data_IF_997690327442
#
_entry.id   IF_997690327442
#
_cell.length_a   1.000
_cell.length_b   1.000
_cell.length_c   1.000
_cell.angle_alpha   90.00
_cell.angle_beta   90.00
_cell.angle_gamma   90.00
#
_symmetry.space_group_name_H-M   'P 1'
#
loop_
_entity.id
_entity.type
_entity.pdbx_description
1 polymer ?
#
# COMPACT_ATOMS: atom_id res chain seq x y z
N UNK A 1 13.36 -6.08 -24.56
CA UNK A 1 12.37 -5.33 -25.55
C UNK A 1 11.92 -4.42 -25.23
N UNK A 2 11.84 -3.18 -25.70
CA UNK A 2 11.50 -2.10 -25.23
C UNK A 2 9.86 -1.68 -25.40
N UNK A 3 8.83 -0.85 -25.09
CA UNK A 3 7.85 -0.77 -25.15
C UNK A 3 6.99 -1.16 -26.48
N UNK A 4 7.45 -0.87 -27.72
CA UNK A 4 7.08 -1.23 -28.82
C UNK A 4 7.16 -2.48 -28.94
N UNK A 5 7.98 -3.69 -28.55
CA UNK A 5 8.35 -5.18 -28.75
C UNK A 5 6.76 -5.53 -27.32
N UNK A 6 6.57 -4.57 -27.11
CA UNK A 6 5.39 -5.28 -25.97
C UNK A 6 4.18 -4.84 -26.14
N UNK A 7 3.95 -3.61 -27.10
CA UNK A 7 2.59 -3.48 -27.58
C UNK A 7 2.43 -4.30 -28.86
N UNK A 8 3.30 -4.78 -29.47
CA UNK A 8 3.49 -5.54 -30.75
C UNK A 8 3.20 -6.92 -30.15
N UNK A 9 3.50 -7.25 -29.22
CA UNK A 9 3.03 -8.41 -28.40
C UNK A 9 1.46 -8.69 -27.33
N UNK A 10 0.83 -7.49 -27.55
CA UNK A 10 -0.51 -7.06 -26.88
C UNK A 10 -0.88 -7.29 -28.02
N UNK A 11 -0.80 -6.68 -29.75
CA UNK A 11 -1.89 -6.83 -30.53
C UNK A 11 -1.64 -8.13 -31.35
N UNK A 12 -0.88 -9.01 -31.13
CA UNK A 12 -0.62 -10.61 -31.37
C UNK A 12 -1.54 -11.18 -30.49
N UNK A 13 -1.73 -10.71 -29.19
CA UNK A 13 -2.76 -11.81 -28.26
C UNK A 13 -4.53 -11.21 -28.76
N UNK A 14 -4.56 -10.16 -29.77
CA UNK A 14 -5.92 -10.22 -29.82
C UNK A 14 -6.24 -10.32 -31.51
N UNK A 15 -5.23 -10.98 -32.14
CA UNK A 15 -5.46 -10.98 -33.75
C UNK A 15 -6.28 -12.52 -33.75
N UNK A 16 -7.18 -12.20 -34.66
CA UNK A 16 -8.29 -13.33 -34.89
C UNK A 16 -9.54 -13.22 -34.07
N UNK A 17 -9.24 -12.25 -32.80
CA UNK A 17 -10.73 -12.25 -31.95
C UNK A 17 -11.63 -11.56 -32.21
N UNK A 18 -12.46 -11.59 -31.28
CA UNK A 18 -13.64 -10.20 -31.34
C UNK A 18 -12.94 -9.01 -30.67
N UNK A 19 -12.03 -8.98 -30.07
CA UNK A 19 -11.08 -7.38 -29.69
C UNK A 19 -10.62 -6.76 -30.56
N UNK A 20 -9.94 -7.68 -31.91
CA UNK A 20 -9.26 -6.93 -32.77
C UNK A 20 -9.93 -6.07 -33.58
N UNK A 21 -11.11 -6.26 -34.02
CA UNK A 21 -11.72 -4.81 -34.56
C UNK A 21 -12.01 -3.26 -33.45
N UNK A 22 -11.63 -3.82 -32.09
CA UNK A 22 -11.78 -2.49 -30.74
C UNK A 22 -10.61 -2.06 -30.43
N UNK A 23 -9.20 -2.31 -30.84
CA UNK A 23 -8.44 -2.09 -30.67
C UNK A 23 -7.66 -1.61 -31.54
N UNK A 24 -7.28 -0.18 -31.48
CA UNK A 24 -6.43 0.25 -32.72
C UNK A 24 -4.50 0.55 -31.73
N UNK A 25 -3.70 0.10 -32.56
CA UNK A 25 -2.61 0.26 -31.72
C UNK A 25 -1.39 1.24 -32.81
N UNK A 26 -0.98 2.21 -32.14
CA UNK A 26 -0.29 3.16 -32.64
C UNK A 26 1.78 3.16 -32.16
N UNK A 27 1.73 2.68 -32.84
CA UNK A 27 3.61 2.16 -32.58
C UNK A 27 4.50 3.18 -32.20
N UNK A 28 4.30 4.34 -33.01
CA UNK A 28 4.85 5.23 -33.07
C UNK A 28 4.87 6.16 -31.93
N UNK A 29 3.56 6.78 -31.82
CA UNK A 29 2.82 7.34 -30.89
C UNK A 29 3.19 6.60 -29.36
N UNK A 30 2.81 5.50 -29.11
CA UNK A 30 2.75 4.06 -27.89
C UNK A 30 1.52 4.36 -27.31
N UNK A 31 0.04 4.55 -28.46
CA UNK A 31 -1.31 4.79 -27.31
C UNK A 31 -1.68 3.85 -28.00
N UNK A 32 -2.47 2.88 -27.39
CA UNK A 32 -3.47 2.25 -27.63
C UNK A 32 -5.34 2.79 -27.21
N UNK A 33 -5.94 3.15 -28.91
CA UNK A 33 -6.84 3.51 -28.77
C UNK A 33 -8.09 2.47 -28.41
N UNK A 34 -9.33 2.55 -27.70
CA UNK A 34 -9.94 1.56 -27.25
C UNK A 34 -11.84 2.41 -28.27
N UNK A 35 -11.52 1.72 -29.31
CA UNK A 35 -13.11 2.19 -29.60
C UNK A 35 -14.36 1.04 -29.00
N UNK A 36 -15.54 2.19 -29.30
CA UNK A 36 -16.19 1.29 -28.61
C UNK A 36 -17.15 0.00 -29.53
N UNK A 37 -17.00 -0.76 -28.79
CA UNK A 37 -17.44 -1.77 -29.21
C UNK A 37 -18.87 -2.17 -30.85
N UNK A 38 -18.45 -2.39 -31.93
CA UNK A 38 -19.06 -2.78 -32.41
C UNK A 38 -20.10 -3.49 -32.46
N UNK A 39 -20.47 -4.15 -31.38
CA UNK A 39 -21.52 -5.20 -31.11
C UNK A 39 -22.99 -4.36 -30.55
N UNK A 40 -22.74 -3.45 -29.90
CA UNK A 40 -23.79 -2.74 -29.57
C UNK A 40 -24.48 -2.28 -31.09
N UNK A 41 -23.96 -1.81 -31.89
CA UNK A 41 -24.43 -1.17 -33.46
C UNK A 41 -24.96 -2.39 -33.97
N UNK A 42 -23.69 -3.72 -33.94
CA UNK A 42 -24.27 -4.62 -35.20
C UNK A 42 -25.14 -5.02 -34.70
N UNK A 43 -25.36 -5.86 -33.66
CA UNK A 43 -26.35 -6.77 -32.88
C UNK A 43 -27.88 -5.94 -33.19
N UNK A 44 -27.79 -4.25 -33.76
CA UNK A 44 -29.25 -3.93 -33.19
C UNK A 44 -29.33 -3.87 -34.98
N UNK A 45 -28.34 -3.65 -35.55
CA UNK A 45 -28.31 -3.85 -36.97
C UNK A 45 -28.63 -4.95 -37.72
N UNK A 46 -28.23 -6.12 -37.52
CA UNK A 46 -28.40 -7.46 -37.30
C UNK A 46 -29.81 -7.79 -37.15
N UNK A 47 -29.93 -7.40 -35.88
CA UNK A 47 -31.53 -7.74 -35.74
C UNK A 47 -32.98 -7.12 -36.47
N UNK A 48 -33.01 -5.99 -36.51
CA UNK A 48 -33.21 -4.89 -37.75
C UNK A 48 -33.10 -5.48 -38.97
N UNK A 49 -32.58 -5.78 -39.67
CA UNK A 49 -31.71 -5.71 -40.67
C UNK A 49 -32.41 -7.38 -41.53
N UNK A 50 -32.30 -8.53 -40.23
CA UNK A 50 -33.01 -9.44 -40.28
C UNK A 50 -34.90 -9.93 -40.10
N UNK A 51 -34.62 -8.77 -39.11
CA UNK A 51 -36.04 -8.46 -38.70
C UNK A 51 -36.98 -8.17 -40.07
N UNK A 52 -36.11 -7.12 -40.60
CA UNK A 52 -37.18 -6.41 -41.99
C UNK A 52 -36.82 -7.11 -43.59
N UNK A 53 -36.02 -7.83 -43.64
CA UNK A 53 -36.14 -8.99 -44.58
C UNK A 53 -37.27 -10.27 -44.31
N UNK A 54 -37.12 -10.52 -43.08
CA UNK A 54 -38.25 -11.36 -42.64
C UNK A 54 -39.50 -11.06 -42.82
N UNK A 55 -39.87 -10.03 -42.58
CA UNK A 55 -41.16 -8.73 -43.05
C UNK A 55 -40.91 -9.14 -44.54
N UNK A 56 -40.35 -8.88 -45.27
CA UNK A 56 -40.16 -8.37 -46.18
C UNK A 56 -40.53 -9.98 -47.36
N UNK A 57 -40.11 -11.06 -47.02
CA UNK A 57 -40.08 -12.45 -47.20
C UNK A 57 -41.51 -12.59 -47.15
N UNK A 58 -42.27 -12.22 -45.70
CA UNK A 58 -43.57 -13.06 -45.13
C UNK A 58 -44.59 -11.87 -46.16
N UNK A 59 -44.33 -11.04 -46.10
CA UNK A 59 -45.32 -9.87 -47.04
C UNK A 59 -45.53 -10.29 -48.87
N UNK A 60 -43.96 -10.80 -48.98
CA UNK A 60 -44.00 -11.30 -50.65
C UNK A 60 -44.84 -12.38 -50.65
N UNK A 61 -44.45 -13.95 -49.26
CA UNK A 61 -45.54 -14.72 -49.56
C UNK A 61 -47.01 -14.80 -49.77
N UNK A 62 -47.49 -13.38 -48.74
CA UNK A 62 -48.53 -13.01 -48.48
C UNK A 62 -49.51 -12.71 -50.35
N UNK A 63 -48.97 -11.41 -50.57
CA UNK A 63 -49.01 -11.06 -51.69
C UNK A 63 -49.25 -11.95 -53.08
N UNK A 64 -48.26 -13.19 -53.13
CA UNK A 64 -48.24 -14.16 -54.29
C UNK A 64 -49.82 -15.47 -53.73
N UNK A 65 -49.74 -15.03 -52.19
CA UNK A 65 -51.11 -16.14 -51.99
C UNK A 65 -52.57 -15.25 -52.10
N UNK A 66 -52.65 -14.03 -52.27
CA UNK A 66 -53.74 -13.64 -52.60
C UNK A 66 -54.30 -12.61 -51.63
N UNK A 67 -53.61 -12.92 -50.27
CA UNK A 67 -54.19 -11.73 -49.15
C UNK A 67 -53.14 -10.76 -49.17
N UNK A 68 -53.74 -9.10 -49.91
CA UNK A 68 -53.27 -8.49 -50.75
C UNK A 68 -52.99 -7.05 -49.94
N UNK A 69 -54.14 -7.53 -48.79
CA UNK A 69 -54.34 -5.84 -47.20
C UNK A 69 -53.32 -6.89 -46.17
N UNK A 70 -52.98 -8.37 -45.82
CA UNK A 70 -52.21 -8.53 -44.65
C UNK A 70 -50.63 -8.39 -45.00
N UNK A 71 -50.94 -8.41 -46.73
CA UNK A 71 -49.39 -8.38 -46.98
C UNK A 71 -48.69 -7.25 -46.87
N UNK A 72 -49.46 -5.88 -46.94
CA UNK A 72 -49.27 -4.52 -47.06
C UNK A 72 -48.79 -4.29 -45.97
N UNK A 73 -49.20 -4.73 -44.54
CA UNK A 73 -49.08 -4.57 -43.03
C UNK A 73 -47.72 -5.35 -43.05
N UNK A 74 -47.07 -6.11 -43.86
CA UNK A 74 -46.06 -6.65 -43.10
C UNK A 74 -45.21 -5.88 -44.27
N UNK A 75 -45.13 -5.86 -45.30
CA UNK A 75 -44.02 -5.15 -46.14
C UNK A 75 -44.02 -3.74 -45.70
N UNK A 76 -44.89 -2.64 -45.25
CA UNK A 76 -44.36 -1.11 -45.25
C UNK A 76 -44.00 -1.26 -44.17
N UNK A 77 -44.26 -1.86 -42.83
CA UNK A 77 -43.02 -2.09 -41.50
C UNK A 77 -41.53 -2.88 -42.21
N UNK A 78 -41.02 -3.71 -43.14
CA UNK A 78 -40.26 -3.65 -43.41
C UNK A 78 -39.82 -3.21 -44.15
N UNK A 79 -39.41 -2.44 -45.13
CA UNK A 79 -39.60 -1.49 -46.28
C UNK A 79 -38.49 -0.21 -45.35
N UNK A 80 -39.82 -0.14 -44.08
CA UNK A 80 -39.30 0.98 -43.09
C UNK A 80 -37.56 0.75 -42.23
N UNK A 81 -37.92 -0.38 -42.02
CA UNK A 81 -36.93 -0.49 -41.23
C UNK A 81 -35.70 -0.55 -42.05
N UNK A 82 -35.49 -1.48 -43.27
CA UNK A 82 -34.76 -1.79 -43.85
C UNK A 82 -34.05 -0.06 -44.41
N UNK A 83 -34.83 0.45 -44.75
CA UNK A 83 -34.54 1.66 -45.53
C UNK A 83 -33.96 2.81 -43.99
N UNK A 84 -34.45 2.46 -42.45
CA UNK A 84 -33.53 3.24 -41.40
C UNK A 84 -31.90 2.91 -41.30
N UNK A 85 -32.01 1.28 -41.41
CA UNK A 85 -31.01 0.80 -41.04
C UNK A 85 -29.83 1.19 -42.54
N UNK A 86 -30.24 1.34 -43.65
CA UNK A 86 -29.65 1.96 -45.04
C UNK A 86 -29.07 3.66 -44.55
N UNK A 87 -29.94 4.24 -44.05
CA UNK A 87 -30.08 5.45 -44.18
C UNK A 87 -29.33 6.33 -42.35
N UNK A 88 -28.97 5.03 -41.97
CA UNK A 88 -28.00 4.78 -40.20
C UNK A 88 -26.41 4.45 -41.25
N UNK A 89 -26.18 3.52 -41.93
CA UNK A 89 -25.11 3.28 -42.45
C UNK A 89 -24.57 4.93 -43.24
N UNK A 90 -25.42 5.10 -44.38
CA UNK A 90 -25.31 5.90 -45.54
C UNK A 90 -24.40 7.52 -43.79
N UNK A 91 -25.25 7.52 -43.11
CA UNK A 91 -25.43 8.96 -42.51
C UNK A 91 -23.97 8.05 -41.54
N UNK A 92 -23.64 6.96 -41.36
CA UNK A 92 -22.21 6.88 -40.64
C UNK A 92 -21.02 6.89 -41.74
N UNK A 93 -21.40 6.53 -42.81
CA UNK A 93 -20.14 6.36 -43.52
C UNK A 93 -19.97 7.64 -44.51
N UNK A 94 -21.08 8.97 -44.34
CA UNK A 94 -20.33 10.05 -44.91
C UNK A 94 -20.44 11.08 -43.74
N UNK A 95 -20.94 11.21 -42.79
CA UNK A 95 -20.77 12.45 -41.58
C UNK A 95 -19.69 11.55 -40.87
N UNK A 96 -18.68 12.98 -40.05
CA UNK A 96 -17.74 13.03 -39.34
C UNK A 96 -18.22 12.93 -37.68
N UNK A 97 -19.44 11.97 -37.93
CA UNK A 97 -19.87 11.60 -36.57
C UNK A 97 -18.85 10.64 -35.58
N UNK A 98 -18.18 9.94 -36.23
CA UNK A 98 -16.92 9.13 -34.96
C UNK A 98 -15.95 10.24 -35.03
N UNK A 99 -15.75 11.30 -34.88
CA UNK A 99 -14.84 12.23 -34.31
C UNK A 99 -15.51 12.76 -32.86
N UNK A 100 -16.50 12.46 -33.52
CA UNK A 100 -17.94 13.15 -32.01
C UNK A 100 -17.74 12.66 -30.59
N UNK A 101 -17.63 10.95 -30.92
CA UNK A 101 -17.24 9.65 -30.03
C UNK A 101 -16.00 9.49 -29.38
N UNK A 102 -15.56 10.48 -28.75
CA UNK A 102 -14.11 10.24 -27.75
C UNK A 102 -13.68 8.46 -27.63
N UNK A 103 -12.88 8.12 -28.20
CA UNK A 103 -12.34 6.60 -27.51
C UNK A 103 -11.80 6.75 -25.90
N UNK A 104 -11.35 5.85 -25.63
CA UNK A 104 -10.92 5.28 -24.33
C UNK A 104 -9.35 5.39 -24.78
N UNK A 105 -8.69 6.05 -24.52
CA UNK A 105 -7.11 6.14 -24.71
C UNK A 105 -6.19 5.74 -23.65
N UNK A 106 -5.49 4.60 -23.74
CA UNK A 106 -3.94 4.52 -22.92
C UNK A 106 -2.89 4.90 -23.75
N UNK A 107 -2.27 5.80 -23.34
CA UNK A 107 -1.47 6.64 -23.68
C UNK A 107 -0.22 6.08 -22.88
N UNK A 108 0.57 4.93 -23.16
CA UNK A 108 2.30 4.66 -22.72
C UNK A 108 2.99 5.32 -22.40
N UNK A 109 3.21 6.23 -23.59
CA UNK A 109 4.17 7.59 -23.41
C UNK A 109 3.86 8.46 -21.99
N UNK A 110 2.92 8.84 -21.96
CA UNK A 110 2.32 9.73 -20.95
C UNK A 110 1.88 9.13 -19.57
N UNK A 111 1.63 7.65 -19.70
CA UNK A 111 1.23 7.09 -18.74
C UNK A 111 -0.32 7.40 -17.91
N UNK A 112 -1.02 7.52 -18.94
CA UNK A 112 -2.68 7.82 -18.67
C UNK A 112 -3.30 7.59 -19.47
N UNK A 113 -4.48 6.96 -18.76
CA UNK A 113 -5.85 6.77 -19.52
C UNK A 113 -6.63 7.79 -19.69
N UNK A 114 -7.17 8.06 -20.88
CA UNK A 114 -7.39 9.15 -21.04
C UNK A 114 -8.92 9.41 -21.58
N UNK A 115 -10.11 9.58 -21.04
CA UNK A 115 -11.67 9.48 -21.89
C UNK A 115 -12.09 10.48 -21.61
N UNK A 116 -12.53 11.48 -22.72
CA UNK A 116 -12.76 12.70 -22.52
C UNK A 116 -12.12 14.41 -22.09
N UNK A 117 -12.22 14.03 -20.72
CA UNK A 117 -11.82 15.73 -19.97
C UNK A 117 -11.20 14.37 -18.32
N UNK A 118 -11.58 13.44 -18.50
CA UNK A 118 -11.08 11.95 -17.64
C UNK A 118 -9.57 11.80 -17.89
N UNK A 119 -7.99 11.96 -17.15
CA UNK A 119 -7.56 11.96 -17.27
C UNK A 119 -7.07 11.23 -15.94
N UNK A 120 -6.35 9.92 -15.90
CA UNK A 120 -6.19 8.74 -15.09
C UNK A 120 -5.09 8.71 -14.99
N UNK A 121 -4.14 8.43 -14.19
CA UNK A 121 -2.80 8.21 -14.12
C UNK A 121 -2.48 6.72 -13.94
N UNK A 122 -1.84 6.08 -14.98
CA UNK A 122 -1.37 4.27 -14.63
C UNK A 122 -1.04 4.42 -13.07
N UNK A 123 -0.54 5.22 -12.15
CA UNK A 123 -0.25 4.95 -11.11
C UNK A 123 -1.58 4.85 -10.03
N UNK A 124 -2.57 4.97 -10.25
CA UNK A 124 -3.61 5.42 -9.62
C UNK A 124 -4.51 3.80 -10.46
N UNK A 125 -4.41 3.47 -11.03
CA UNK A 125 -4.56 2.15 -11.74
C UNK A 125 -4.06 0.38 -9.95
N UNK A 126 -5.41 0.04 -10.22
CA UNK A 126 -5.31 -1.22 -9.07
C UNK A 126 -5.23 -2.15 -9.96
N UNK A 127 -4.90 -3.56 -9.83
CA UNK A 127 -5.27 -4.98 -10.45
C UNK A 127 -7.02 -5.02 -10.12
N UNK A 128 -7.17 -4.75 -9.57
CA UNK A 128 -9.31 -5.18 -8.80
C UNK A 128 -10.10 -3.94 -9.54
N UNK A 129 -9.50 -3.09 -10.00
CA UNK A 129 -10.19 -1.74 -11.21
C UNK A 129 -10.48 -2.41 -13.10
N UNK A 130 -9.75 -3.91 -13.17
CA UNK A 130 -10.25 -4.58 -14.78
C UNK A 130 -10.49 -5.88 -13.48
N UNK A 131 -12.24 -5.49 -14.07
CA UNK A 131 -13.03 -6.71 -13.65
C UNK A 131 -14.04 -6.96 -14.97
N UNK A 132 -13.41 -8.07 -15.20
CA UNK A 132 -14.60 -9.30 -16.21
C UNK A 132 -16.08 -9.23 -15.74
N UNK A 133 -17.04 -9.15 -17.06
CA UNK A 133 -18.25 -8.92 -16.79
C UNK A 133 -18.36 -9.82 -18.16
N UNK A 134 -18.80 -11.55 -17.25
CA UNK A 134 -19.26 -12.94 -17.69
C UNK A 134 -20.59 -12.76 -18.22
N UNK A 135 -21.52 -12.78 -19.64
CA UNK A 135 -22.30 -13.20 -20.14
C UNK A 135 -23.05 -14.24 -21.09
N UNK A 136 -23.53 -14.90 -20.96
CA UNK A 136 -23.98 -16.04 -21.74
C UNK A 136 -23.21 -16.38 -22.67
N UNK A 137 -22.86 -15.53 -23.79
CA UNK A 137 -21.89 -16.08 -25.31
C UNK A 137 -20.74 -15.00 -25.36
N UNK A 138 -20.85 -14.06 -24.55
CA UNK A 138 -19.67 -12.97 -24.54
C UNK A 138 -18.89 -12.84 -23.56
N UNK A 139 -17.77 -12.65 -22.91
CA UNK A 139 -16.81 -12.06 -22.09
C UNK A 139 -16.37 -9.99 -22.48
N UNK A 140 -16.97 -9.66 -21.27
CA UNK A 140 -15.92 -7.74 -21.57
C UNK A 140 -15.26 -7.63 -20.58
N UNK A 141 -14.36 -7.34 -20.69
CA UNK A 141 -13.02 -6.54 -20.16
C UNK A 141 -13.81 -4.55 -19.49
N UNK A 142 -13.75 -4.59 -18.25
CA UNK A 142 -13.89 -3.14 -17.70
C UNK A 142 -13.32 -2.64 -17.18
N UNK A 143 -12.76 -1.35 -17.31
CA UNK A 143 -12.32 -0.27 -16.27
C UNK A 143 -12.95 -0.21 -15.11
N UNK A 144 -13.31 -0.73 -14.02
CA UNK A 144 -14.21 0.20 -13.04
C UNK A 144 -13.04 0.59 -11.98
N UNK A 145 -13.29 2.12 -11.91
CA UNK A 145 -12.05 3.00 -10.88
C UNK A 145 -13.69 4.20 -10.62
N UNK A 146 -13.02 4.68 -9.60
CA UNK A 146 -14.56 5.72 -9.27
C UNK A 146 -14.57 7.00 -10.09
N UNK A 147 -13.65 7.04 -11.04
CA UNK A 147 -13.35 8.66 -11.42
C UNK A 147 -13.98 7.84 -13.06
N UNK A 148 -14.29 6.44 -13.64
CA UNK A 148 -14.30 6.17 -14.76
C UNK A 148 -14.93 4.59 -14.63
N UNK A 149 -16.04 3.80 -15.77
CA UNK A 149 -16.48 2.71 -15.58
C UNK A 149 -16.32 2.68 -17.31
N UNK A 150 -15.83 1.78 -18.11
CA UNK A 150 -15.57 1.65 -19.47
C UNK A 150 -15.10 0.65 -19.61
N UNK A 151 -15.99 0.15 -20.65
CA UNK A 151 -15.44 -1.32 -21.72
C UNK A 151 -14.02 -1.23 -22.01
N UNK A 152 -13.29 -1.94 -22.47
CA UNK A 152 -11.81 -2.11 -22.57
C UNK A 152 -12.14 -2.79 -23.86
N UNK A 153 -12.34 -4.21 -23.59
CA UNK A 153 -12.13 -5.16 -24.49
C UNK A 153 -13.58 -5.77 -24.23
N UNK A 154 -13.81 -6.37 -25.71
CA UNK A 154 -15.15 -7.90 -25.42
C UNK A 154 -14.62 -9.44 -26.19
N UNK A 155 -14.43 -10.53 -25.63
CA UNK A 155 -13.81 -11.88 -26.14
C UNK A 155 -15.39 -12.79 -25.97
N UNK A 156 -15.34 -13.62 -27.14
CA UNK A 156 -16.23 -14.61 -27.06
C UNK A 156 -16.03 -15.49 -25.78
N UNK A 157 -16.62 -16.30 -25.78
CA UNK A 157 -16.45 -17.35 -24.66
C UNK A 157 -15.44 -18.60 -24.82
N UNK A 158 -15.44 -19.40 -25.88
CA UNK A 158 -14.45 -19.62 -26.98
C UNK A 158 -13.02 -19.54 -26.76
N UNK A 159 -12.69 -17.91 -26.79
CA UNK A 159 -11.44 -16.98 -26.77
C UNK A 159 -10.86 -17.10 -25.16
N UNK A 160 -11.43 -17.85 -24.60
CA UNK A 160 -10.78 -17.46 -22.73
C UNK A 160 -9.50 -17.48 -22.79
N UNK A 161 -8.79 -18.07 -23.40
CA UNK A 161 -6.63 -18.15 -23.10
C UNK A 161 -6.64 -16.81 -23.94
N UNK A 162 -6.93 -16.23 -24.34
CA UNK A 162 -6.87 -15.34 -25.19
C UNK A 162 -7.19 -14.07 -24.45
N UNK A 163 -7.88 -13.54 -24.01
CA UNK A 163 -8.37 -12.93 -23.07
C UNK A 163 -7.89 -13.04 -22.01
N UNK A 164 -7.28 -14.07 -20.84
CA UNK A 164 -6.33 -14.09 -20.19
C UNK A 164 -5.35 -13.27 -20.32
N UNK A 165 -4.77 -14.09 -21.77
CA UNK A 165 -3.67 -13.17 -22.14
C UNK A 165 -3.16 -12.09 -22.28
N UNK A 166 -4.57 -11.22 -22.91
CA UNK A 166 -4.44 -9.81 -22.90
C UNK A 166 -4.78 -9.31 -21.82
N UNK A 167 -5.63 -9.69 -21.02
CA UNK A 167 -5.48 -9.00 -19.71
C UNK A 167 -4.21 -8.86 -19.19
N UNK A 168 -3.28 -9.99 -18.48
CA UNK A 168 -2.03 -10.07 -18.75
C UNK A 168 -1.14 -9.27 -19.06
N UNK A 169 -0.99 -9.57 -20.08
CA UNK A 169 0.05 -8.49 -21.13
C UNK A 169 -0.42 -6.27 -21.15
N UNK A 170 -1.60 -6.27 -21.15
CA UNK A 170 -2.20 -4.99 -20.58
C UNK A 170 -1.73 -4.72 -19.44
N UNK A 171 -2.22 -5.14 -18.37
CA UNK A 171 -1.75 -4.99 -17.05
C UNK A 171 -0.41 -5.28 -16.92
N UNK A 172 0.97 -6.21 -17.58
CA UNK A 172 1.86 -5.54 -17.15
C UNK A 172 2.40 -4.38 -18.02
N UNK A 173 1.87 -4.30 -19.16
CA UNK A 173 2.19 -2.70 -19.75
C UNK A 173 1.95 -1.64 -19.05
N UNK A 174 0.72 -1.63 -18.13
CA UNK A 174 0.03 -0.42 -17.35
C UNK A 174 1.03 -0.53 -15.86
N UNK A 175 1.33 -1.71 -15.75
CA UNK A 175 2.69 -2.09 -14.41
C UNK A 175 3.62 -1.48 -15.00
N UNK A 176 4.82 -2.07 -16.00
CA UNK A 176 6.19 -1.48 -16.35
C UNK A 176 6.33 -0.10 -15.32
N UNK A 177 7.40 -0.50 -15.04
CA UNK A 177 8.39 1.06 -14.50
C UNK A 177 8.61 1.70 -15.71
N UNK A 178 8.20 2.94 -15.83
CA UNK A 178 8.79 4.17 -16.64
C UNK A 178 9.61 4.80 -16.15
N UNK A 179 11.40 4.28 -16.27
CA UNK A 179 11.98 5.09 -14.93
C UNK A 179 12.52 6.32 -15.39
N UNK A 180 12.48 6.78 -16.54
CA UNK A 180 12.16 7.88 -17.17
C UNK A 180 11.48 9.07 -16.33
N UNK A 181 10.13 8.46 -16.61
CA UNK A 181 8.74 9.02 -15.94
C UNK A 181 8.43 9.34 -14.19
N UNK A 182 9.23 7.89 -13.90
CA UNK A 182 9.06 7.76 -12.76
C UNK A 182 10.54 9.08 -11.82
N UNK A 183 11.54 9.36 -12.19
CA UNK A 183 12.02 10.42 -12.23
C UNK A 183 10.68 11.67 -12.29
N UNK A 184 10.75 11.79 -13.76
CA UNK A 184 9.79 12.92 -14.05
C UNK A 184 8.72 13.45 -13.46
N UNK A 185 7.50 12.18 -13.44
CA UNK A 185 6.27 12.26 -13.28
C UNK A 185 6.38 11.87 -11.54
N UNK A 186 7.07 10.98 -11.05
CA UNK A 186 7.04 10.60 -9.55
C UNK A 186 7.42 11.84 -8.35
N UNK A 187 6.35 13.11 -8.53
CA UNK A 187 5.94 13.71 -7.38
C UNK A 187 7.46 14.58 -7.57
N UNK A 188 8.53 14.62 -8.41
CA UNK A 188 9.66 15.32 -7.85
C UNK A 188 10.78 15.12 -7.18
N UNK A 189 10.19 13.92 -6.57
CA UNK A 189 11.78 13.30 -5.44
C UNK A 189 13.09 12.97 -6.05
N UNK A 190 13.72 13.64 -5.54
CA UNK A 190 15.31 13.48 -6.41
C UNK A 190 15.74 11.95 -5.47
N UNK A 191 16.49 11.33 -6.23
CA UNK A 191 16.91 9.90 -5.59
C UNK A 191 17.26 9.91 -4.07
N UNK A 192 17.96 10.77 -3.29
CA UNK A 192 18.08 10.84 -1.82
C UNK A 192 16.68 11.14 -1.31
N UNK A 193 15.74 11.83 -1.75
CA UNK A 193 14.50 12.09 -1.06
C UNK A 193 13.62 10.57 -1.29
N UNK A 194 13.77 10.05 -2.49
CA UNK A 194 12.80 9.10 -2.91
C UNK A 194 13.89 7.62 -1.82
N UNK A 195 15.00 7.84 -1.32
CA UNK A 195 15.46 6.49 -0.94
C UNK A 195 15.21 6.84 0.71
N UNK A 196 15.00 7.82 0.97
CA UNK A 196 14.32 8.24 2.19
C UNK A 196 13.10 7.94 2.47
N UNK A 197 12.52 8.15 1.56
CA UNK A 197 10.52 7.91 1.61
C UNK A 197 10.82 5.90 1.93
N UNK A 198 11.54 5.38 0.89
CA UNK A 198 11.79 4.13 0.41
C UNK A 198 12.19 3.60 2.43
N UNK A 199 12.65 4.38 3.08
CA UNK A 199 12.94 4.06 4.48
C UNK A 199 12.37 3.85 5.40
N UNK A 200 11.07 5.09 5.31
CA UNK A 200 9.92 4.67 6.13
C UNK A 200 8.68 3.86 5.69
N UNK A 201 9.16 3.23 4.10
CA UNK A 201 8.02 2.92 3.09
C UNK A 201 6.79 1.85 4.08
N UNK A 202 7.62 0.55 4.44
CA UNK A 202 7.25 -0.22 5.66
C UNK A 202 6.01 0.28 6.52
N UNK A 203 5.81 1.14 7.53
CA UNK A 203 5.27 2.54 8.47
C UNK A 203 3.83 2.98 7.20
N UNK A 204 4.86 3.65 6.17
CA UNK A 204 4.07 4.03 5.89
C UNK A 204 2.53 3.78 4.81
N UNK A 205 3.07 2.46 4.13
CA UNK A 205 2.16 1.68 3.52
C UNK A 205 1.30 1.01 3.93
N UNK A 206 1.23 0.66 5.27
CA UNK A 206 0.73 0.06 5.94
C UNK A 206 -0.58 0.47 6.81
N UNK A 207 -0.08 1.87 6.79
CA UNK A 207 -0.94 3.06 6.96
C UNK A 207 -1.60 3.49 5.83
N UNK A 208 -1.82 2.99 4.39
CA UNK A 208 -2.13 3.86 3.52
C UNK A 208 -2.09 4.91 2.98
N UNK A 209 -1.06 5.32 2.99
CA UNK A 209 0.11 5.83 2.25
C UNK A 209 1.01 6.02 1.17
N UNK A 210 0.71 6.46 0.28
CA UNK A 210 1.42 6.48 -0.95
C UNK A 210 2.80 6.43 -0.67
N UNK A 211 4.40 6.08 -0.82
CA UNK A 211 5.47 6.04 -0.46
C UNK A 211 6.26 6.47 -2.10
N UNK A 212 6.01 7.22 -2.70
CA UNK A 212 6.36 8.36 -4.06
C UNK A 212 6.74 10.13 -3.92
N UNK A 213 6.10 10.09 -2.54
CA UNK A 213 6.10 11.70 -2.59
C UNK A 213 6.33 11.67 -0.75
N UNK A 214 6.68 12.85 -0.70
CA UNK A 214 6.73 13.32 0.73
C UNK A 214 5.45 13.88 1.40
N UNK A 215 4.75 14.59 1.11
CA UNK A 215 2.92 15.26 1.41
C UNK A 215 2.29 14.41 1.01
N UNK A 216 0.80 14.67 0.43
CA UNK A 216 -0.13 14.28 0.35
C UNK A 216 -0.55 13.75 -1.02
N UNK A 217 -1.55 13.24 -1.53
CA UNK A 217 -2.65 13.16 -2.65
C UNK A 217 -2.34 14.46 -2.98
N UNK A 218 -2.34 14.54 -4.69
CA UNK A 218 -2.70 15.80 -5.03
C UNK A 218 -4.75 15.65 -5.37
N UNK A 219 -5.27 17.07 -5.74
CA UNK A 219 -6.51 16.70 -5.55
C UNK A 219 -7.21 16.70 -4.59
N UNK A 220 -8.54 16.01 -4.90
CA UNK A 220 -10.08 16.07 -4.05
C UNK A 220 -9.30 14.73 -2.75
N UNK A 221 -7.81 13.75 -2.83
CA UNK A 221 -7.67 13.12 -1.99
C UNK A 221 -6.41 13.55 -0.91
N UNK A 222 -6.17 14.99 -1.18
CA UNK A 222 -5.46 15.34 -0.53
C UNK A 222 -6.33 15.89 0.81
N UNK A 223 -7.34 15.99 0.84
CA UNK A 223 -8.10 15.98 2.37
C UNK A 223 -8.51 14.66 3.23
N UNK A 224 -7.94 13.62 2.33
CA UNK A 224 -8.52 12.44 2.97
C UNK A 224 -6.65 12.70 3.86
N UNK A 225 -5.97 12.18 3.15
CA UNK A 225 -4.25 11.73 3.19
C UNK A 225 -3.93 13.18 5.12
N UNK A 226 -4.59 13.84 4.79
CA UNK A 226 -4.46 14.98 5.94
C UNK A 226 -5.07 14.37 6.96
N UNK A 227 -6.61 13.80 7.04
CA UNK A 227 -7.47 13.46 7.84
C UNK A 227 -6.43 12.00 8.53
N UNK A 228 -6.13 11.31 7.68
CA UNK A 228 -5.79 10.07 8.32
C UNK A 228 -4.32 10.89 8.77
N UNK A 229 -3.34 11.74 8.78
CA UNK A 229 -1.63 12.01 9.35
C UNK A 229 -2.49 12.38 10.21
N UNK A 230 -3.22 13.41 10.74
CA UNK A 230 -4.03 13.71 11.82
C UNK A 230 -4.60 13.33 12.67
N UNK A 231 -5.28 12.24 12.65
CA UNK A 231 -5.50 10.57 13.21
C UNK A 231 -4.62 9.67 13.75
N UNK A 232 -3.53 9.83 12.76
CA UNK A 232 -2.25 8.74 13.26
C UNK A 232 -1.26 9.59 14.57
N UNK A 233 -1.34 11.36 13.89
CA UNK A 233 -0.01 11.48 14.71
C UNK A 233 -1.11 12.20 16.48
N UNK A 234 -2.36 12.20 16.50
CA UNK A 234 -3.22 12.40 18.08
C UNK A 234 -3.23 11.01 18.35
N UNK A 235 -3.49 9.59 17.67
CA UNK A 235 -4.32 8.71 18.77
C UNK A 235 -3.36 7.46 19.17
N UNK A 236 -1.94 7.50 18.34
CA UNK A 236 -1.01 6.41 18.66
C UNK A 236 -0.04 7.40 19.08
N UNK A 237 0.13 8.72 19.10
CA UNK A 237 1.34 9.40 19.28
C UNK A 237 1.42 10.49 19.86
N UNK A 238 -0.19 10.64 20.34
CA UNK A 238 -0.19 12.18 21.48
C UNK A 238 0.00 13.33 21.01
N UNK A 239 0.24 13.78 19.63
CA UNK A 239 0.61 14.82 19.00
C UNK A 239 -0.32 15.66 18.70
N UNK A 240 -0.79 16.71 19.36
CA UNK A 240 -1.94 17.47 18.82
C UNK A 240 -1.20 19.10 18.26
N UNK A 241 0.48 19.33 18.18
CA UNK A 241 1.02 20.11 17.82
C UNK A 241 2.27 19.78 17.47
N UNK A 242 3.13 20.83 16.99
CA UNK A 242 4.59 20.84 16.69
C UNK A 242 5.99 20.14 17.43
N UNK A 243 5.26 20.98 18.71
CA UNK A 243 6.63 20.54 19.73
C UNK A 243 6.10 18.79 20.22
N UNK A 244 4.72 19.23 20.51
CA UNK A 244 4.54 17.04 20.76
C UNK A 244 5.36 16.10 19.70
N UNK A 245 5.05 16.85 18.34
CA UNK A 245 5.42 16.25 17.33
C UNK A 245 7.08 15.86 17.04
N UNK A 246 7.36 17.25 17.58
CA UNK A 246 9.43 16.78 17.49
C UNK A 246 9.84 16.47 18.69
N UNK A 247 9.05 16.00 20.04
CA UNK A 247 9.32 15.32 21.24
C UNK A 247 9.08 13.60 20.91
N UNK A 248 7.90 13.88 20.44
CA UNK A 248 7.99 11.99 20.16
C UNK A 248 8.93 11.57 18.95
N UNK A 249 9.73 12.05 17.72
CA UNK A 249 10.59 12.29 17.29
C UNK A 249 11.91 11.71 17.81
N UNK A 250 11.83 12.71 19.20
CA UNK A 250 13.04 12.72 19.48
C UNK A 250 13.27 11.45 20.38
N UNK A 251 12.39 11.60 21.00
CA UNK A 251 11.88 10.23 21.41
C UNK A 251 12.10 8.89 20.82
N UNK A 252 11.65 8.07 19.86
CA UNK A 252 12.03 7.47 18.80
C UNK A 252 13.63 7.43 18.39
N UNK A 253 14.06 8.73 18.20
CA UNK A 253 15.76 8.74 17.92
C UNK A 253 16.34 8.44 18.51
N UNK A 254 16.51 8.79 20.13
CA UNK A 254 17.04 8.24 21.00
C UNK A 254 17.51 7.01 21.69
N UNK A 255 15.47 6.82 22.30
CA UNK A 255 15.57 5.11 22.77
C UNK A 255 14.56 4.71 22.15
N UNK A 256 13.33 5.07 21.86
CA UNK A 256 12.24 4.64 21.08
C UNK A 256 11.89 3.48 21.45
N UNK A 257 10.71 2.09 20.78
CA UNK A 257 10.22 1.55 21.71
C UNK A 257 11.67 0.32 21.93
N UNK A 258 12.82 0.44 21.21
CA UNK A 258 13.57 -0.75 21.00
C UNK A 258 14.39 -0.58 22.57
N UNK A 259 14.45 0.77 23.78
CA UNK A 259 14.90 0.79 24.94
C UNK A 259 15.39 -0.31 25.20
N UNK A 260 13.90 -1.10 25.74
CA UNK A 260 14.17 -2.15 26.40
C UNK A 260 14.37 -3.73 26.14
N UNK A 261 14.79 -3.96 25.04
CA UNK A 261 14.93 -5.22 24.38
C UNK A 261 16.31 -5.38 24.59
N UNK A 262 17.36 -4.27 24.85
CA UNK A 262 18.85 -4.75 25.03
C UNK A 262 18.28 -6.22 26.19
N UNK A 263 17.75 -5.30 27.31
CA UNK A 263 17.61 -5.93 28.45
C UNK A 263 16.58 -7.42 28.53
N UNK A 264 15.65 -7.08 28.14
CA UNK A 264 15.11 -8.42 27.63
C UNK A 264 15.58 -9.49 27.04
N UNK A 265 16.82 -9.19 25.90
CA UNK A 265 17.12 -10.36 24.96
C UNK A 265 18.84 -10.89 26.18
N UNK A 266 19.06 -9.55 27.06
CA UNK A 266 19.74 -10.55 28.22
C UNK A 266 19.03 -11.41 28.80
N UNK A 267 18.15 -10.93 29.94
CA UNK A 267 17.55 -12.04 30.50
C UNK A 267 16.48 -13.24 29.50
N UNK A 268 16.29 -12.91 28.66
CA UNK A 268 16.28 -13.92 27.43
C UNK A 268 17.00 -14.58 27.36
N UNK A 269 18.78 -14.97 27.56
CA UNK A 269 19.52 -15.66 27.00
C UNK A 269 20.22 -16.70 28.31
N UNK A 270 19.28 -16.36 29.43
CA UNK A 270 19.10 -16.76 30.52
C UNK A 270 18.78 -18.26 30.97
N UNK A 271 19.25 -19.45 31.71
CA UNK A 271 18.88 -20.52 31.81
C UNK A 271 17.82 -20.90 32.23
N UNK A 272 16.45 -21.60 31.71
CA UNK A 272 15.37 -21.80 31.57
C UNK A 272 14.65 -21.10 32.89
N UNK A 273 14.97 -21.81 34.04
CA UNK A 273 14.99 -21.87 35.38
C UNK A 273 14.85 -20.26 36.02
N UNK A 274 15.64 -19.85 35.22
CA UNK A 274 15.83 -17.94 35.66
C UNK A 274 14.79 -17.06 35.13
N UNK A 275 14.49 -17.94 33.82
CA UNK A 275 13.68 -17.18 33.15
C UNK A 275 12.25 -17.45 33.77
N UNK A 276 11.91 -18.92 34.33
CA UNK A 276 10.76 -18.64 34.82
C UNK A 276 10.20 -17.87 36.16
N UNK A 277 11.80 -17.82 37.19
CA UNK A 277 11.80 -17.53 38.70
C UNK A 277 11.17 -15.47 38.16
N UNK A 278 11.93 -15.29 37.22
CA UNK A 278 11.67 -14.10 36.97
C UNK A 278 10.24 -13.88 36.48
N UNK A 279 9.74 -14.52 35.56
CA UNK A 279 8.10 -14.26 35.24
C UNK A 279 7.78 -14.82 36.05
N UNK A 280 7.74 -15.20 37.14
CA UNK A 280 6.60 -15.88 38.10
C UNK A 280 6.66 -14.22 38.96
N UNK A 281 8.30 -13.94 39.35
CA UNK A 281 7.98 -12.97 40.44
C UNK A 281 7.60 -11.27 39.88
N UNK A 282 7.53 -11.64 38.33
CA UNK A 282 7.28 -10.19 37.52
C UNK A 282 5.04 -10.65 37.64
N UNK A 283 4.96 -11.64 37.53
CA UNK A 283 3.08 -12.12 38.06
C UNK A 283 2.85 -11.42 39.22
N UNK A 284 3.59 -11.90 40.00
CA UNK A 284 3.13 -11.92 41.22
C UNK A 284 3.11 -10.26 41.82
N UNK A 285 4.57 -9.76 41.21
CA UNK A 285 4.69 -7.87 41.43
C UNK A 285 3.33 -7.11 40.74
N UNK A 286 3.06 -7.72 39.56
CA UNK A 286 1.59 -6.98 38.78
C UNK A 286 0.72 -7.44 39.22
N UNK A 287 0.42 -8.53 40.03
CA UNK A 287 -0.76 -8.72 40.49
C UNK A 287 -1.00 -8.23 42.10
N UNK A 288 0.20 -7.71 42.93
CA UNK A 288 0.17 -6.75 43.92
C UNK A 288 -0.06 -5.42 43.48
N UNK A 289 0.34 -4.78 42.72
CA UNK A 289 0.22 -3.58 41.61
C UNK A 289 -1.33 -3.49 41.54
N UNK A 290 -1.89 -4.13 40.63
CA UNK A 290 -3.15 -4.16 40.16
C UNK A 290 -3.80 -4.58 41.13
N UNK A 291 -3.79 -5.36 42.47
CA UNK A 291 -4.56 -5.21 43.46
C UNK A 291 -4.33 -3.98 44.89
N UNK A 292 -3.55 -2.79 44.77
CA UNK A 292 -3.64 -1.92 45.39
C UNK A 292 -3.10 -2.61 46.31
N UNK A 293 -1.91 -3.51 46.56
CA UNK A 293 -1.67 -3.84 47.70
C UNK A 293 -0.33 -3.96 48.07
N UNK A 294 0.37 -3.14 48.20
CA UNK A 294 1.66 -1.97 48.32
C UNK A 294 2.16 -2.01 49.76
N UNK A 295 1.70 -3.16 50.63
CA UNK A 295 2.35 -3.27 51.69
C UNK A 295 2.97 -4.48 52.08
N UNK A 296 3.63 -4.84 53.37
CA UNK A 296 3.97 -6.11 53.09
C UNK A 296 3.73 -7.18 52.63
N UNK A 297 4.40 -8.38 51.89
CA UNK A 297 5.81 -8.54 51.24
C UNK A 297 6.28 -7.50 49.98
N UNK A 298 4.90 -6.74 49.75
CA UNK A 298 5.43 -5.38 48.49
C UNK A 298 7.01 -5.54 47.93
N UNK A 299 7.46 -4.75 49.11
CA UNK A 299 8.98 -4.06 48.57
C UNK A 299 10.20 -5.49 48.64
N UNK A 300 9.38 -6.59 49.64
CA UNK A 300 10.59 -7.62 49.46
C UNK A 300 10.65 -8.14 47.95
N UNK A 301 9.56 -8.33 47.59
CA UNK A 301 8.93 -9.24 46.47
C UNK A 301 9.48 -8.32 44.91
N UNK A 302 9.36 -7.13 45.28
CA UNK A 302 9.76 -5.94 44.10
C UNK A 302 11.39 -6.22 44.03
N UNK A 303 12.05 -5.78 45.21
CA UNK A 303 13.66 -6.20 45.37
C UNK A 303 14.17 -7.72 45.31
N UNK A 304 13.35 -8.42 45.28
CA UNK A 304 13.19 -10.05 44.29
C UNK A 304 13.56 -10.34 43.52
N UNK A 305 12.12 -9.26 42.58
CA UNK A 305 12.53 -9.19 40.82
C UNK A 305 13.02 -8.55 40.29
N UNK A 306 13.63 -7.03 41.20
CA UNK A 306 14.83 -6.72 40.63
C UNK A 306 15.99 -7.23 40.22
N UNK A 307 16.53 -8.03 41.68
CA UNK A 307 17.80 -8.97 41.71
C UNK A 307 17.85 -10.05 40.66
N UNK A 308 16.36 -10.78 40.24
CA UNK A 308 16.48 -11.53 39.20
C UNK A 308 16.35 -10.96 37.96
N UNK A 309 15.73 -9.87 37.95
CA UNK A 309 15.96 -9.20 36.37
C UNK A 309 17.31 -8.79 35.87
N UNK A 310 18.22 -8.28 36.95
CA UNK A 310 19.77 -7.64 36.81
C UNK A 310 20.68 -8.72 36.68
N UNK A 311 20.79 -9.74 37.08
CA UNK A 311 21.58 -11.02 37.53
C UNK A 311 22.98 -10.09 38.68
N UNK A 312 23.72 -10.65 37.90
CA UNK A 312 25.32 -10.46 38.80
C UNK A 312 24.91 -9.04 39.39
N UNK A 313 24.49 -7.99 38.66
CA UNK A 313 24.12 -6.46 39.28
C UNK A 313 23.30 -6.50 39.86
N UNK A 314 21.83 -7.49 40.04
CA UNK A 314 21.23 -7.07 40.62
C UNK A 314 21.10 -6.92 42.26
N UNK A 315 22.47 -6.91 43.02
CA UNK A 315 22.19 -6.52 44.53
C UNK A 315 22.53 -4.91 44.55
N UNK A 316 23.01 -4.01 42.83
CA UNK A 316 23.35 -3.02 43.35
C UNK A 316 22.04 -2.49 42.85
N UNK A 317 21.14 -2.80 41.83
CA UNK A 317 19.98 -2.29 41.47
C UNK A 317 18.92 -2.50 42.82
N UNK A 318 18.95 -3.68 43.53
CA UNK A 318 18.27 -3.64 44.50
C UNK A 318 18.13 -3.03 45.59
N UNK A 319 19.38 -2.52 46.04
CA UNK A 319 19.94 -1.51 46.72
C UNK A 319 19.34 0.10 46.68
N UNK A 320 18.85 0.32 45.49
CA UNK A 320 17.77 1.12 45.46
C UNK A 320 16.33 1.59 44.89
N UNK A 321 15.83 0.16 45.14
CA UNK A 321 14.50 0.20 44.99
C UNK A 321 13.70 1.05 46.09
N UNK A 322 14.50 0.73 47.56
CA UNK A 322 13.66 1.73 48.65
C UNK A 322 13.38 3.23 48.90
N UNK A 323 14.98 3.69 48.16
CA UNK A 323 14.90 5.32 47.72
C UNK A 323 14.61 5.93 46.74
N UNK A 324 14.01 4.97 45.43
CA UNK A 324 13.61 5.36 44.52
C UNK A 324 11.91 5.29 44.73
N UNK A 325 11.58 4.45 45.26
CA UNK A 325 10.18 4.43 46.14
C UNK A 325 9.61 5.60 46.70
N UNK A 326 10.28 5.90 47.36
CA UNK A 326 10.29 7.35 48.11
C UNK A 326 10.65 8.60 47.67
N UNK A 327 10.87 8.88 46.40
CA UNK A 327 11.25 9.66 45.32
C UNK A 327 12.37 10.35 46.41
N UNK A 328 13.76 9.44 47.13
CA UNK A 328 15.11 10.41 47.38
C UNK A 328 15.84 10.99 46.21
N UNK A 329 16.11 12.26 46.83
CA UNK A 329 16.59 12.75 45.97
C UNK A 329 18.19 12.37 45.62
N UNK A 330 18.11 12.54 44.34
CA UNK A 330 19.74 11.94 44.02
C UNK A 330 19.81 10.50 44.25
N UNK A 331 18.13 9.68 44.32
CA UNK A 331 18.27 7.72 43.69
C UNK A 331 18.32 8.19 42.18
N UNK A 332 18.21 8.42 41.43
CA UNK A 332 17.93 8.37 40.30
C UNK A 332 19.20 8.90 39.32
N UNK A 333 20.54 9.57 40.28
CA UNK A 333 21.14 10.25 39.44
C UNK A 333 22.77 9.10 39.25
N UNK A 334 22.39 8.30 39.53
CA UNK A 334 23.34 7.26 38.77
C UNK A 334 22.88 6.84 37.46
N UNK A 335 23.32 5.90 36.23
CA UNK A 335 23.03 5.58 35.16
C UNK A 335 21.70 4.02 35.67
N UNK A 336 22.14 3.48 36.54
CA UNK A 336 21.51 2.42 37.36
C UNK A 336 20.16 3.04 37.76
N UNK A 337 20.59 3.91 38.46
CA UNK A 337 19.28 4.68 38.81
C UNK A 337 18.41 5.17 38.46
N UNK A 338 18.76 5.45 37.23
CA UNK A 338 17.72 6.22 36.26
C UNK A 338 17.37 4.86 35.20
N UNK A 339 18.00 4.04 34.86
CA UNK A 339 17.57 3.00 34.36
C UNK A 339 16.23 1.88 34.81
N UNK A 340 16.80 1.95 36.66
CA UNK A 340 15.94 1.27 38.12
C UNK A 340 14.12 2.24 37.87
N UNK A 341 14.57 3.59 37.94
CA UNK A 341 13.21 4.35 37.59
C UNK A 341 12.61 4.41 36.93
N UNK A 342 13.01 4.19 35.93
CA UNK A 342 12.34 4.22 33.99
C UNK A 342 11.12 2.80 34.48
N UNK A 343 12.21 1.22 34.74
CA UNK A 343 11.35 -0.08 34.67
C UNK A 343 10.44 0.37 35.96
N UNK A 344 11.01 0.68 36.99
CA UNK A 344 9.84 1.23 37.78
C UNK A 344 8.63 2.04 37.73
N UNK A 345 8.70 3.19 36.54
CA UNK A 345 7.74 3.87 36.56
C UNK A 345 7.17 2.79 35.06
N UNK A 346 7.14 2.54 34.49
CA UNK A 346 6.32 1.24 33.36
C UNK A 346 5.70 0.14 34.15
N UNK A 347 6.41 -0.65 35.43
CA UNK A 347 5.86 -1.67 35.62
C UNK A 347 4.67 -0.92 37.03
N UNK A 348 4.66 0.61 37.43
CA UNK A 348 3.92 1.11 38.04
C UNK A 348 2.46 1.50 37.14
N UNK A 349 2.95 2.70 36.34
CA UNK A 349 2.15 3.21 35.42
C UNK A 349 1.34 2.46 34.14
N UNK A 350 1.95 1.55 33.52
CA UNK A 350 1.19 0.61 32.39
C UNK A 350 1.14 -0.99 32.78
N UNK A 351 -0.36 -0.98 32.61
CA UNK A 351 -0.85 -2.31 33.25
C UNK A 351 -0.32 -2.94 32.26
N UNK A 352 -0.27 -3.30 30.83
CA UNK A 352 0.59 -3.81 29.81
C UNK A 352 1.83 -4.19 30.05
N UNK A 353 2.79 -3.76 30.81
CA UNK A 353 3.78 -3.54 30.60
C UNK A 353 5.09 -5.09 31.00
N UNK A 354 4.26 -5.76 32.17
CA UNK A 354 4.35 -7.24 32.56
C UNK A 354 4.01 -8.37 31.43
N UNK A 355 2.67 -7.89 30.47
CA UNK A 355 2.17 -9.00 29.66
C UNK A 355 3.19 -8.98 28.71
N UNK A 356 3.21 -7.58 28.54
CA UNK A 356 4.42 -7.34 26.76
C UNK A 356 5.97 -7.84 27.11
N UNK A 357 6.57 -7.30 28.05
CA UNK A 357 7.83 -8.41 28.73
C UNK A 357 7.78 -9.72 28.94
N UNK A 358 7.03 -10.33 29.73
CA UNK A 358 7.00 -11.61 29.25
C UNK A 358 6.44 -12.20 27.80
N UNK A 359 6.34 -11.47 27.24
CA UNK A 359 5.88 -11.60 25.58
C UNK A 359 7.22 -11.46 24.84
N UNK A 360 7.89 -10.47 25.11
CA UNK A 360 9.31 -10.37 24.58
C UNK A 360 9.89 -11.27 24.62
N UNK A 361 10.26 -11.72 26.16
CA UNK A 361 10.86 -13.24 26.95
C UNK A 361 10.84 -14.15 26.14
N UNK A 362 9.69 -14.69 25.90
CA UNK A 362 9.14 -16.16 25.10
C UNK A 362 9.60 -15.50 23.61
N UNK A 363 9.19 -14.51 22.90
CA UNK A 363 10.03 -14.11 21.63
C UNK A 363 11.23 -14.13 21.43
N UNK A 364 11.95 -13.66 22.42
CA UNK A 364 13.71 -13.51 22.57
C UNK A 364 14.01 -15.01 23.14
N UNK A 365 13.77 -15.95 23.18
CA UNK A 365 13.87 -17.51 23.30
C UNK A 365 14.80 -18.05 21.96
N UNK A 366 13.78 -17.75 20.83
CA UNK A 366 14.95 -17.41 19.31
C UNK A 366 16.48 -17.02 19.58
N UNK A 367 17.35 -17.82 19.42
CA UNK A 367 19.15 -17.19 19.21
C UNK A 367 19.21 -16.15 18.31
N UNK A 368 18.46 -16.69 16.90
CA UNK A 368 18.68 -16.17 15.84
C UNK A 368 17.81 -14.44 16.01
N UNK A 369 16.44 -14.74 16.08
CA UNK A 369 16.23 -12.90 16.49
C UNK A 369 16.83 -12.44 17.93
N UNK A 370 17.41 -12.77 18.83
CA UNK A 370 17.98 -12.42 20.00
C UNK A 370 19.14 -11.94 19.26
N UNK A 371 20.26 -12.25 18.52
CA UNK A 371 21.36 -12.21 18.00
C UNK A 371 20.93 -10.71 17.34
N UNK A 372 19.84 -10.13 16.53
CA UNK A 372 19.95 -8.95 15.85
C UNK A 372 18.66 -8.08 16.92
N UNK A 373 18.55 -8.09 18.01
CA UNK A 373 18.21 -6.93 18.39
C UNK A 373 19.07 -5.72 18.73
N UNK A 374 20.05 -5.28 18.70
CA UNK A 374 21.08 -4.33 19.00
C UNK A 374 20.72 -3.34 17.40
N UNK A 375 19.75 -4.44 16.20
CA UNK A 375 19.75 -3.82 15.36
C UNK A 375 18.57 -3.32 14.80
N UNK A 376 17.69 -3.45 15.94
CA UNK A 376 16.01 -2.94 15.25
C UNK A 376 15.97 -1.61 15.37
N UNK A 377 16.91 -0.83 15.39
CA UNK A 377 16.63 0.65 15.18
C UNK A 377 15.59 1.06 14.10
N UNK A 378 15.18 0.51 12.87
CA UNK A 378 14.31 0.84 11.79
C UNK A 378 12.88 0.65 12.12
N UNK A 379 12.79 -0.03 13.45
CA UNK A 379 11.67 0.31 13.73
C UNK A 379 10.90 1.29 14.45
N UNK A 380 12.11 1.90 14.88
CA UNK A 380 12.00 3.31 15.44
C UNK A 380 12.04 4.36 14.26
N UNK A 381 12.85 4.33 13.86
CA UNK A 381 13.33 5.19 12.58
C UNK A 381 12.70 5.33 11.33
N UNK A 382 12.18 4.06 10.88
CA UNK A 382 11.13 4.49 9.92
C UNK A 382 9.78 4.87 10.65
N UNK A 383 9.20 5.17 11.81
CA UNK A 383 8.20 5.55 12.20
C UNK A 383 8.61 7.52 12.36
N UNK A 384 9.92 7.96 12.71
CA UNK A 384 10.00 8.75 12.85
C UNK A 384 10.26 9.33 11.45
N UNK A 385 10.75 8.89 10.28
CA UNK A 385 10.85 9.36 9.14
C UNK A 385 9.15 9.68 8.47
N UNK A 386 8.16 8.75 8.95
CA UNK A 386 6.43 9.03 8.56
C UNK A 386 6.11 9.73 9.60
N UNK A 387 6.53 9.85 11.16
CA UNK A 387 6.05 11.35 11.72
C UNK A 387 6.46 12.85 11.20
N UNK A 388 7.78 12.75 10.36
CA UNK A 388 8.25 14.24 9.53
C UNK A 388 7.11 14.29 8.19
N UNK A 389 7.00 13.07 7.73
CA UNK A 389 6.14 13.25 6.42
C UNK A 389 4.40 13.95 6.88
N UNK A 390 3.94 13.11 8.00
CA UNK A 390 2.69 13.32 8.33
C UNK A 390 2.44 14.78 9.34
N UNK A 391 3.95 15.29 9.89
CA UNK A 391 3.92 16.94 10.18
C UNK A 391 4.01 17.73 9.43
N UNK A 392 4.92 17.43 7.97
CA UNK A 392 4.35 18.31 6.67
C UNK A 392 2.86 18.19 5.85
N UNK A 393 2.32 16.69 5.91
CA UNK A 393 0.70 17.17 5.45
C UNK A 393 -0.14 17.80 6.27
N UNK A 394 0.54 17.82 7.74
CA UNK A 394 -0.78 18.79 8.61
C UNK A 394 -0.36 20.06 8.19
N UNK A 395 0.69 20.19 7.49
CA UNK A 395 1.36 22.10 7.53
C UNK A 395 1.80 22.62 8.50
N UNK A 396 2.07 21.53 9.85
CA UNK A 396 3.42 21.92 10.76
C UNK A 396 4.60 21.75 10.32
N UNK A 397 4.77 21.28 9.17
CA UNK A 397 6.65 21.37 9.10
C UNK A 397 6.94 21.89 7.72
N UNK A 398 7.87 22.25 6.79
CA UNK A 398 7.99 23.05 5.27
C UNK A 398 8.88 21.30 5.13
N UNK A 399 8.74 21.42 3.88
CA UNK A 399 9.00 20.66 3.35
C UNK A 399 10.53 19.93 3.43
N UNK A 400 11.60 21.51 2.94
CA UNK A 400 12.91 21.90 3.47
C UNK A 400 13.22 21.10 4.91
N UNK A 401 12.51 21.60 5.35
CA UNK A 401 12.70 21.12 7.12
C UNK A 401 12.74 19.41 7.24
N UNK A 402 11.74 19.00 6.59
CA UNK A 402 11.40 17.76 6.80
C UNK A 402 12.95 16.72 6.29
N UNK A 403 13.55 17.09 4.84
CA UNK A 403 14.50 16.90 3.97
C UNK A 403 15.68 15.95 4.62
N UNK A 404 15.95 17.79 5.23
CA UNK A 404 16.92 18.21 6.44
C UNK A 404 17.31 17.35 7.38
N UNK A 405 16.41 17.55 8.42
CA UNK A 405 16.29 16.43 9.20
C UNK A 405 15.99 14.63 9.31
N UNK A 406 15.67 14.36 8.00
CA UNK A 406 15.48 12.69 7.69
C UNK A 406 16.79 12.60 7.24
N UNK A 407 17.77 13.23 6.64
CA UNK A 407 18.65 12.75 5.82
C UNK A 407 19.21 11.93 6.75
N UNK A 408 19.74 12.84 8.30
CA UNK A 408 20.94 12.18 9.24
C UNK A 408 20.28 10.80 9.04
N UNK A 409 19.43 10.44 9.80
CA UNK A 409 18.33 9.21 9.95
C UNK A 409 18.54 8.03 9.18
N UNK A 410 18.25 8.75 7.49
CA UNK A 410 18.68 7.88 6.18
C UNK A 410 20.06 7.60 5.82
N UNK A 411 21.27 8.10 6.60
CA UNK A 411 22.49 7.88 6.67
C UNK A 411 22.67 6.82 7.61
N UNK A 412 21.81 6.81 9.09
CA UNK A 412 22.23 5.68 9.88
C UNK A 412 21.52 4.28 9.74
N UNK A 413 20.44 4.52 9.22
CA UNK A 413 19.99 3.71 8.47
C UNK A 413 20.71 2.54 7.25
N UNK A 414 20.96 3.31 6.27
CA UNK A 414 22.23 3.00 5.24
C UNK A 414 23.19 2.21 5.89
N UNK A 415 24.32 2.59 6.75
CA UNK A 415 25.32 2.50 7.72
C UNK A 415 25.28 0.69 8.54
N UNK A 416 23.61 0.98 9.03
CA UNK A 416 23.22 0.01 9.95
C UNK A 416 22.77 -1.60 8.92
N UNK A 417 23.04 -1.27 8.25
CA UNK A 417 22.03 -2.72 7.05
C UNK A 417 22.58 -2.55 5.98
N UNK A 418 22.52 -3.62 5.53
CA UNK A 418 23.48 -4.13 3.66
C UNK A 418 22.38 -4.77 2.96
N UNK A 419 21.19 -4.32 2.84
CA UNK A 419 20.25 -4.15 1.84
C UNK A 419 18.75 -3.50 1.95
N UNK A 420 17.97 -3.29 0.84
CA UNK A 420 16.58 -2.78 1.58
C UNK A 420 16.38 -4.48 2.80
N UNK A 421 16.45 -6.10 2.07
CA UNK A 421 15.62 -7.02 2.79
C UNK A 421 16.50 -6.96 3.87
N UNK A 422 17.40 -6.84 4.26
CA UNK A 422 18.34 -6.90 5.37
C UNK A 422 17.46 -5.77 6.53
N UNK A 423 17.40 -4.37 6.22
CA UNK A 423 16.59 -3.42 6.79
C UNK A 423 14.91 -3.95 7.04
N UNK A 424 14.49 -4.61 6.13
CA UNK A 424 13.08 -5.12 6.21
C UNK A 424 13.13 -6.33 7.17
N UNK A 425 13.46 -7.43 7.11
CA UNK A 425 13.93 -8.39 8.04
C UNK A 425 14.10 -7.76 9.63
N UNK A 426 14.99 -6.71 9.95
CA UNK A 426 14.72 -6.04 11.12
C UNK A 426 13.73 -5.23 11.69
N UNK A 427 13.10 -4.55 10.42
CA UNK A 427 11.75 -4.19 10.79
C UNK A 427 10.62 -4.87 11.54
N UNK A 428 10.89 -5.84 10.46
CA UNK A 428 9.50 -7.13 11.44
C UNK A 428 9.81 -7.86 12.46
N UNK A 429 11.21 -7.61 12.87
CA UNK A 429 11.80 -8.57 13.81
C UNK A 429 11.14 -7.24 15.12
N UNK A 430 11.72 -6.38 14.79
CA UNK A 430 11.32 -5.21 16.28
C UNK A 430 10.14 -4.76 16.45
N UNK A 431 9.11 -5.26 15.12
CA UNK A 431 7.54 -4.99 15.54
C UNK A 431 7.07 -6.53 16.07
N UNK A 432 7.80 -7.38 15.62
CA UNK A 432 6.96 -8.45 16.46
C UNK A 432 7.60 -8.69 18.46
N UNK A 433 8.68 -7.53 18.40
CA UNK A 433 8.68 -7.83 19.82
C UNK A 433 8.01 -6.49 20.52
N UNK A 434 7.75 -5.24 19.83
CA UNK A 434 7.20 -4.46 19.86
C UNK A 434 5.29 -4.96 20.12
N UNK A 435 5.06 -6.00 19.48
CA UNK A 435 3.45 -5.82 19.05
C UNK A 435 2.91 -7.09 20.00
N UNK A 436 3.69 -7.35 21.29
CA UNK A 436 3.01 -8.02 22.57
C UNK A 436 2.54 -9.85 22.14
N UNK A 437 2.79 -10.21 20.92
CA UNK A 437 2.05 -11.51 20.15
C UNK A 437 0.43 -11.37 19.59
N UNK A 438 0.20 -9.80 19.37
CA UNK A 438 -1.28 -9.69 18.78
C UNK A 438 -1.15 -10.00 17.29
N UNK A 439 -1.89 -11.11 16.89
CA UNK A 439 -2.09 -12.04 16.01
C UNK A 439 -2.78 -11.22 14.15
N UNK A 440 -2.59 -11.69 13.26
CA UNK A 440 -3.36 -11.08 12.30
C UNK A 440 -2.47 -10.00 11.72
N UNK A 441 -1.91 -9.04 12.17
CA UNK A 441 -0.94 -8.31 11.64
C UNK A 441 0.32 -7.89 11.84
N UNK A 442 0.59 -9.33 11.86
CA UNK A 442 2.19 -9.37 11.62
C UNK A 442 2.48 -10.49 9.99
N UNK A 443 1.19 -10.78 9.43
CA UNK A 443 1.10 -11.39 8.53
C UNK A 443 0.77 -10.36 7.15
N UNK A 444 -0.13 -9.41 7.38
CA UNK A 444 -0.09 -8.07 6.71
C UNK A 444 1.30 -7.59 6.78
N UNK A 445 1.92 -7.19 7.87
CA UNK A 445 3.45 -6.10 7.54
C UNK A 445 4.02 -7.35 6.79
N UNK A 446 3.87 -8.38 6.91
CA UNK A 446 5.04 -9.42 5.46
C UNK A 446 4.47 -9.30 4.41
N UNK A 447 3.38 -9.75 4.63
CA UNK A 447 2.72 -9.30 2.86
C UNK A 447 3.14 -8.16 2.22
N UNK A 448 3.07 -6.65 3.22
CA UNK A 448 3.19 -6.05 2.66
C UNK A 448 4.51 -5.43 2.19
N UNK A 449 5.88 -6.08 3.31
CA UNK A 449 7.09 -5.87 2.94
C UNK A 449 7.68 -6.78 1.28
N UNK A 450 6.76 -8.09 1.51
CA UNK A 450 6.85 -8.72 0.17
C UNK A 450 6.63 -7.97 -1.28
N UNK A 451 5.41 -7.17 -1.11
CA UNK A 451 4.82 -6.46 -1.67
C UNK A 451 6.10 -5.12 -2.42
N UNK A 452 6.42 -4.17 -1.51
CA UNK A 452 7.81 -4.03 -1.11
C UNK A 452 8.79 -4.15 -2.33
N UNK A 453 9.37 -5.54 -1.84
CA UNK A 453 10.01 -5.82 -2.74
C UNK A 453 9.99 -6.45 -3.75
N UNK A 454 8.86 -6.48 -4.49
CA UNK A 454 8.76 -7.33 -5.83
C UNK A 454 8.09 -6.48 -6.53
N UNK A 455 6.93 -5.31 -5.89
CA UNK A 455 6.89 -4.58 -6.75
C UNK A 455 7.59 -3.34 -7.71
N UNK A 456 7.72 -3.82 -9.00
CA UNK A 456 8.85 -2.91 -9.85
C UNK A 456 8.75 -1.08 -9.62
N UNK A 457 7.72 -1.08 -9.47
CA UNK A 457 7.25 0.64 -8.64
C UNK A 457 7.50 1.10 -6.97
N UNK A 458 7.47 0.16 -6.54
CA UNK A 458 8.46 0.72 -5.20
C UNK A 458 9.73 0.76 -5.00
N UNK A 459 9.49 2.47 -4.13
CA UNK A 459 10.67 2.76 -3.98
C UNK A 459 12.09 1.95 -3.88
N UNK A 460 11.65 0.28 -3.01
CA UNK A 460 12.76 -0.22 -3.09
C UNK A 460 13.63 -0.99 -4.06
N UNK A 461 12.80 -0.96 -5.50
CA UNK A 461 13.15 -1.18 -6.81
C UNK A 461 13.56 -0.36 -7.76
N UNK A 462 13.30 0.84 -6.67
CA UNK A 462 13.54 2.37 -7.95
C UNK A 462 14.85 2.73 -7.34
N UNK A 463 15.48 3.11 -6.65
CA UNK A 463 16.64 3.66 -6.11
C UNK A 463 17.82 2.23 -5.19
N UNK A 464 18.94 2.57 -6.03
CA UNK A 464 19.53 0.96 -5.04
C UNK A 464 20.07 1.24 -3.81
N UNK A 465 20.36 0.50 -2.78
CA UNK A 465 20.67 0.68 -1.33
C UNK A 465 21.48 1.29 -1.55
N UNK A 466 23.01 1.06 -1.66
CA UNK A 466 24.24 2.09 -1.86
C UNK A 466 24.41 3.10 -2.71
N UNK A 467 22.86 4.11 -2.79
CA UNK A 467 22.96 5.31 -3.43
C UNK A 467 23.38 6.35 -2.63
N UNK A 468 24.55 7.23 -3.50
CA UNK A 468 25.42 8.00 -2.42
C UNK A 468 24.18 8.87 -1.67
N UNK A 469 24.02 9.08 -0.08
CA UNK A 469 23.28 10.01 0.72
C UNK A 469 23.72 11.38 0.48
N UNK A 470 23.62 12.27 -0.43
CA UNK A 470 23.83 13.77 -0.05
C UNK A 470 22.72 14.48 -0.12
N UNK A 471 22.62 15.93 0.42
CA UNK A 471 21.26 16.74 -0.30
C UNK A 471 21.63 16.96 -1.86
N UNK A 472 20.46 16.74 -2.33
CA UNK A 472 20.43 17.06 -3.79
C UNK A 472 19.43 17.84 -3.91
N UNK A 473 18.60 18.65 -3.02
CA UNK A 473 17.28 19.24 -3.34
C UNK A 473 17.62 20.45 -2.86
N UNK A 474 17.51 22.05 -3.38
CA UNK A 474 17.69 23.19 -3.61
C UNK A 474 18.30 23.92 -1.88
#
# INVERSE_FOLDING_TARGET
MGEAGQLDALERAVEGTLAEGSLEFDGDEAVLHIERSFIATTSWLAGGGAGGVALLLVGAVLSITGFQDEARWALTPGAALLGLVLGFLLLWRFTRLAELWSGLELRFADRTLVHRRTRIPFSELRPEHLVWKNGRFFRSLHVRHPSLRKQLAGFFRSEERQAAEFQRRLWALISAPDLPGVLAHGGGLTPVQRWIVAAGAPYGAINGFRVDRLGTARGDDAAGDRRTAHELLQDPWGAYDLEQLLGAVNWLVQDGHRADFSQDAHLASRPPDAQEEYGTLLREVDALIAGDQLEPPFVERLIELVRVRYGDEGGSYARLVPPLLRDEPGADASEEGAELALFLHQLFNDRNHAAEELHRLKTLADPALRANVGRFLIWDYGRALMLYRWGHMVGWLTEEYCWDRMLPLALDIQRRYSSWRDMATCYLQGRLLWSGGGGTAQAEYERLIEELATDPRSPWNLVPWDLELARDWP
#
